data_IF_131344263161
#
_entry.id   IF_131344263161
#
_cell.length_a   1.000
_cell.length_b   1.000
_cell.length_c   1.000
_cell.angle_alpha   90.00
_cell.angle_beta   90.00
_cell.angle_gamma   90.00
#
_symmetry.space_group_name_H-M   'P 1'
#
loop_
_entity.id
_entity.type
_entity.pdbx_description
1 polymer ?
#
# COMPACT_ATOMS: atom_id res chain seq x y z
N UNK A 1 15.61 -23.86 -6.23
CA UNK A 1 15.03 -22.60 -6.63
C UNK A 1 14.40 -21.85 -4.63
N UNK A 2 14.07 -23.07 -3.78
CA UNK A 2 13.86 -22.07 -3.02
C UNK A 2 15.16 -21.30 -2.37
N UNK A 3 16.29 -22.07 -2.28
CA UNK A 3 17.79 -21.26 -1.96
C UNK A 3 18.01 -20.04 -2.80
N UNK A 4 18.16 -20.34 -3.70
CA UNK A 4 18.07 -19.27 -5.01
C UNK A 4 16.90 -17.85 -4.89
N UNK A 5 16.01 -18.25 -4.18
CA UNK A 5 15.04 -17.05 -3.82
C UNK A 5 15.45 -16.63 -2.85
N UNK A 6 15.73 -17.03 -1.66
CA UNK A 6 16.11 -16.42 -0.55
C UNK A 6 17.54 -15.77 -0.43
N UNK A 7 18.28 -16.24 -1.40
CA UNK A 7 19.51 -15.59 -1.49
C UNK A 7 19.68 -14.34 -2.56
N UNK A 8 18.44 -14.06 -3.35
CA UNK A 8 17.98 -13.08 -3.87
C UNK A 8 17.63 -11.86 -2.50
N UNK A 9 16.42 -12.22 -1.80
CA UNK A 9 15.83 -11.59 -0.66
C UNK A 9 17.05 -10.83 0.12
N UNK A 10 18.34 -11.65 0.04
CA UNK A 10 18.95 -11.15 0.56
C UNK A 10 20.16 -10.05 0.21
N UNK A 11 19.53 -9.86 -1.11
CA UNK A 11 21.14 -9.16 -1.97
C UNK A 11 20.20 -7.59 -1.57
N UNK A 12 20.99 -6.73 -1.01
CA UNK A 12 21.00 -5.08 -1.46
C UNK A 12 20.69 -4.76 -3.07
N UNK A 13 19.60 -4.19 -2.97
CA UNK A 13 19.07 -3.78 -4.86
C UNK A 13 20.02 -2.41 -5.07
N UNK A 14 20.06 -2.99 -6.54
CA UNK A 14 20.75 -1.94 -6.71
C UNK A 14 19.71 -0.46 -6.97
N UNK A 15 21.15 0.76 -7.00
CA UNK A 15 20.48 1.52 -7.25
C UNK A 15 19.45 1.78 -7.99
N UNK A 16 20.10 1.62 -9.14
CA UNK A 16 18.49 1.81 -9.92
C UNK A 16 17.16 1.19 -9.65
N UNK A 17 17.48 -0.05 -8.89
CA UNK A 17 16.12 -0.82 -8.54
C UNK A 17 15.63 -0.32 -7.43
N UNK A 18 16.46 0.90 -6.39
CA UNK A 18 15.57 1.20 -5.45
C UNK A 18 14.96 2.61 -6.07
N UNK A 19 15.08 3.46 -7.32
CA UNK A 19 14.91 5.11 -7.68
C UNK A 19 13.48 4.53 -8.58
N UNK A 20 13.24 3.11 -9.01
CA UNK A 20 12.30 2.73 -9.89
C UNK A 20 11.46 2.44 -8.40
N UNK A 21 11.76 1.61 -7.28
CA UNK A 21 11.06 1.36 -6.57
C UNK A 21 10.19 2.85 -5.56
N UNK A 22 11.21 3.70 -5.37
CA UNK A 22 10.55 4.57 -4.73
C UNK A 22 9.71 5.86 -6.14
N UNK A 23 9.32 5.61 -7.61
CA UNK A 23 8.51 6.08 -8.98
C UNK A 23 7.13 5.33 -8.02
N UNK A 24 7.50 4.11 -8.72
CA UNK A 24 6.52 2.90 -7.93
C UNK A 24 5.65 3.40 -6.76
N UNK A 25 6.19 4.05 -5.62
CA UNK A 25 5.28 4.07 -4.18
C UNK A 25 5.16 5.58 -4.67
N UNK A 26 5.47 6.94 -5.15
CA UNK A 26 5.28 7.89 -5.29
C UNK A 26 3.91 8.03 -6.49
N UNK A 27 4.16 7.17 -7.30
CA UNK A 27 2.60 6.58 -8.69
C UNK A 27 1.53 6.66 -7.82
N UNK A 28 1.80 5.46 -7.13
CA UNK A 28 0.70 4.21 -6.19
C UNK A 28 0.09 5.64 -5.11
N UNK A 29 0.59 6.28 -4.31
CA UNK A 29 0.36 7.24 -3.35
C UNK A 29 -0.74 8.26 -4.08
N UNK A 30 -0.46 8.85 -5.63
CA UNK A 30 -0.86 9.75 -6.21
C UNK A 30 -2.21 9.60 -6.56
N UNK A 31 -2.34 8.16 -7.71
CA UNK A 31 -3.44 7.54 -8.10
C UNK A 31 -4.92 6.79 -7.12
N UNK A 32 -4.14 6.52 -5.80
CA UNK A 32 -4.91 6.19 -4.55
C UNK A 32 -5.31 7.76 -3.83
N UNK A 33 -4.89 8.79 -4.04
CA UNK A 33 -5.06 9.59 -3.16
C UNK A 33 -6.08 10.60 -4.26
N UNK A 34 -6.10 10.54 -5.39
CA UNK A 34 -7.47 10.57 -6.61
C UNK A 34 -8.27 9.49 -6.40
N UNK A 35 -7.87 8.62 -6.16
CA UNK A 35 -9.55 7.32 -6.25
C UNK A 35 -9.82 7.69 -4.84
N UNK A 36 -9.75 8.42 -3.52
CA UNK A 36 -10.37 8.54 -2.49
C UNK A 36 -11.21 9.67 -3.01
N UNK A 37 -11.01 10.54 -3.74
CA UNK A 37 -12.25 11.63 -4.64
C UNK A 37 -13.18 11.35 -5.33
N UNK A 38 -12.94 9.61 -5.68
CA UNK A 38 -14.31 9.50 -6.59
C UNK A 38 -15.45 8.88 -6.38
N UNK A 39 -16.69 8.84 -6.49
CA UNK A 39 -17.85 8.59 -6.09
C UNK A 39 -17.55 6.46 -5.79
N UNK A 40 -17.11 6.22 -6.24
CA UNK A 40 -16.78 4.74 -5.74
C UNK A 40 -15.71 4.72 -4.73
N UNK A 41 -15.28 5.84 -3.96
CA UNK A 41 -14.71 5.38 -3.10
C UNK A 41 -15.38 5.94 -1.85
N UNK A 42 -16.92 6.33 -1.82
CA UNK A 42 -17.63 6.05 -0.81
C UNK A 42 -17.95 5.17 -0.01
N UNK A 43 -18.45 4.19 -0.27
CA UNK A 43 -18.07 2.93 0.73
C UNK A 43 -17.04 2.51 1.41
N UNK A 44 -15.74 2.78 1.19
CA UNK A 44 -14.56 2.65 2.04
C UNK A 44 -14.37 3.76 3.05
N UNK A 45 -14.80 4.84 2.33
CA UNK A 45 -14.97 6.03 3.36
C UNK A 45 -15.76 5.62 4.57
N UNK A 46 -16.97 5.56 4.12
CA UNK A 46 -18.17 4.91 5.29
C UNK A 46 -17.92 4.00 6.43
N UNK A 47 -17.33 2.99 5.76
CA UNK A 47 -16.76 1.87 6.23
C UNK A 47 -15.55 2.44 7.31
N UNK A 48 -14.56 3.14 6.64
CA UNK A 48 -13.42 3.83 7.50
C UNK A 48 -14.14 4.34 9.22
N UNK A 49 -15.28 4.95 8.91
CA UNK A 49 -15.54 5.60 9.76
C UNK A 49 -16.61 4.62 11.14
N UNK A 50 -16.94 3.56 10.92
CA UNK A 50 -17.00 2.23 11.94
C UNK A 50 -16.23 1.82 12.43
N UNK A 51 -14.84 1.34 11.62
CA UNK A 51 -13.95 0.67 11.73
C UNK A 51 -13.46 1.29 13.24
N UNK A 52 -12.71 0.42 13.94
CA UNK A 52 -12.39 1.07 15.39
C UNK A 52 -11.23 1.44 15.07
N UNK A 53 -10.48 2.51 16.23
CA UNK A 53 -9.42 2.99 16.06
C UNK A 53 -7.72 2.07 16.30
N UNK A 54 -6.95 2.28 15.60
CA UNK A 54 -5.54 1.67 15.60
C UNK A 54 -4.51 2.47 15.51
N UNK A 55 -3.26 2.28 15.13
CA UNK A 55 -2.44 2.46 14.62
C UNK A 55 -1.54 2.89 13.37
N UNK A 56 -2.19 2.45 12.53
CA UNK A 56 -2.15 2.64 11.13
C UNK A 56 -2.25 3.70 10.34
N UNK A 57 -1.65 4.41 9.46
CA UNK A 57 -2.68 5.28 8.67
C UNK A 57 -3.40 5.13 7.77
N UNK A 58 -4.60 5.52 6.97
CA UNK A 58 -4.96 5.43 5.69
C UNK A 58 -5.69 6.57 5.09
N UNK A 59 -5.60 6.34 3.70
CA UNK A 59 -5.35 7.62 2.94
C UNK A 59 -6.86 8.41 2.66
N UNK A 60 -7.79 8.22 3.47
CA UNK A 60 -9.28 9.39 3.14
C UNK A 60 -9.19 10.10 4.45
N UNK A 61 -7.95 9.65 5.40
CA UNK A 61 -8.42 10.97 6.86
C UNK A 61 -7.12 10.48 8.01
N UNK A 62 -7.03 11.61 8.63
CA UNK A 62 -6.44 11.14 10.20
C UNK A 62 -6.25 10.07 10.58
N UNK A 63 -7.87 9.52 10.47
CA UNK A 63 -8.30 8.52 11.54
C UNK A 63 -7.32 7.34 11.46
N UNK A 64 -6.61 6.76 12.77
CA UNK A 64 -5.97 5.65 12.22
C UNK A 64 -6.36 4.22 12.56
N UNK A 65 -6.12 3.09 11.50
CA UNK A 65 -6.57 2.07 12.11
C UNK A 65 -6.17 0.85 12.51
N UNK A 66 -6.22 -0.40 12.63
CA UNK A 66 -5.97 -1.84 12.96
C UNK A 66 -4.70 -1.35 11.35
N UNK A 67 -3.66 -2.51 11.47
CA UNK A 67 -3.13 -2.47 10.29
C UNK A 67 -3.73 -3.61 8.94
N UNK A 68 -4.31 -4.42 9.54
CA UNK A 68 -5.53 -5.16 8.45
C UNK A 68 -6.39 -4.11 7.43
N UNK A 69 -7.06 -3.21 8.15
CA UNK A 69 -8.22 -2.33 7.80
C UNK A 69 -7.74 -1.23 7.30
N UNK A 70 -6.51 -1.00 7.41
CA UNK A 70 -5.82 0.05 6.86
C UNK A 70 -5.18 -0.01 5.21
N UNK A 71 -4.21 -1.41 5.26
CA UNK A 71 -4.01 -1.94 4.28
C UNK A 71 -5.16 -2.35 3.13
N UNK A 72 -6.24 -3.42 3.98
CA UNK A 72 -7.52 -2.90 2.94
C UNK A 72 -8.06 -1.88 1.97
N UNK A 73 -8.39 -0.80 3.03
CA UNK A 73 -8.96 0.37 2.82
C UNK A 73 -7.71 0.84 1.65
N UNK A 74 -6.46 0.83 1.89
CA UNK A 74 -5.86 1.30 1.17
C UNK A 74 -5.46 0.91 -0.14
N UNK A 75 -5.07 -0.78 -0.26
CA UNK A 75 -5.23 -1.37 -1.53
C UNK A 75 -7.05 -1.07 -2.40
N UNK A 76 -7.97 -0.67 -1.53
CA UNK A 76 -9.24 -0.72 -2.26
C UNK A 76 -9.19 0.42 -3.14
N UNK A 77 -8.49 1.66 -2.36
CA UNK A 77 -8.71 3.28 -3.39
C UNK A 77 -7.47 2.86 -4.31
N UNK A 78 -6.58 2.25 -3.92
CA UNK A 78 -5.68 2.53 -5.15
C UNK A 78 -5.88 1.69 -6.32
N UNK A 79 -6.74 0.57 -5.86
CA UNK A 79 -7.31 -0.47 -7.28
C UNK A 79 -8.74 0.50 -8.21
N UNK A 80 -9.30 2.00 -7.03
CA UNK A 80 -10.29 2.26 -7.70
C UNK A 80 -10.25 2.66 -9.36
N UNK A 81 -8.85 3.66 -9.55
CA UNK A 81 -8.84 3.98 -10.93
C UNK A 81 -8.38 2.95 -11.72
N UNK A 82 -7.99 1.92 -11.65
CA UNK A 82 -7.07 1.07 -12.43
C UNK A 82 -6.06 1.46 -12.81
N UNK A 83 -4.80 2.80 -12.16
CA UNK A 83 -3.72 3.11 -13.15
C UNK A 83 -2.80 2.56 -12.30
N UNK A 84 -2.95 1.28 -11.66
CA UNK A 84 -1.66 0.93 -11.16
C UNK A 84 -0.80 -0.13 -12.38
N UNK A 85 0.33 -0.44 -11.79
CA UNK A 85 1.24 -1.29 -12.78
C UNK A 85 1.11 -2.85 -12.93
N UNK A 86 0.83 -3.26 -14.33
CA UNK A 86 0.65 -5.06 -14.42
C UNK A 86 1.75 -5.20 -15.00
N UNK A 87 2.19 -6.32 -14.21
CA UNK A 87 2.55 -7.78 -14.74
C UNK A 87 2.31 -8.53 -16.38
N UNK A 88 2.98 -8.34 -17.33
CA UNK A 88 2.61 -8.71 -18.12
C UNK A 88 2.32 -9.81 -18.48
N UNK A 89 3.18 -11.06 -18.00
CA UNK A 89 3.38 -12.35 -17.98
C UNK A 89 1.82 -13.05 -17.12
N UNK A 90 2.00 -12.60 -15.71
CA UNK A 90 1.15 -12.87 -14.83
C UNK A 90 -0.04 -12.37 -14.72
N UNK A 91 -0.13 -11.18 -15.08
CA UNK A 91 -1.75 -10.64 -15.15
C UNK A 91 -1.65 -10.36 -13.55
N UNK A 92 -0.80 -9.52 -12.84
CA UNK A 92 -1.01 -9.04 -11.39
C UNK A 92 -0.72 -7.93 -11.48
N UNK A 93 -1.25 -7.12 -10.63
CA UNK A 93 -1.27 -5.63 -9.96
C UNK A 93 -0.25 -6.04 -8.33
N UNK A 94 0.38 -5.82 -9.01
CA UNK A 94 1.80 -6.05 -8.23
C UNK A 94 1.77 -4.45 -6.47
N UNK A 95 1.62 -3.60 -7.50
CA UNK A 95 1.84 -2.17 -6.52
C UNK A 95 0.34 -2.34 -5.61
N UNK A 96 -1.09 -2.25 -6.03
CA UNK A 96 -2.05 -2.55 -5.35
C UNK A 96 -1.71 -3.33 -3.84
N UNK A 97 -0.91 -4.51 -4.65
CA UNK A 97 -1.09 -5.65 -3.34
C UNK A 97 0.26 -5.79 -2.03
N UNK A 98 1.11 -5.22 -2.52
CA UNK A 98 2.46 -5.02 -2.01
C UNK A 98 2.44 -3.85 -1.27
N UNK A 99 2.70 -2.58 -1.70
CA UNK A 99 2.59 -0.83 -1.75
C UNK A 99 1.93 -0.99 -0.42
N UNK A 100 0.42 -0.91 -0.20
CA UNK A 100 -0.23 -0.71 0.58
C UNK A 100 -0.35 -1.50 1.87
N UNK A 101 0.11 -2.47 1.87
CA UNK A 101 0.94 -3.60 3.04
C UNK A 101 2.42 -2.80 3.68
N UNK A 102 2.69 -2.69 2.62
CA UNK A 102 4.56 -1.99 3.34
C UNK A 102 4.11 -0.22 3.84
N UNK A 103 3.17 0.19 3.14
CA UNK A 103 3.19 1.75 3.53
C UNK A 103 2.41 1.60 5.52
N UNK A 104 1.51 0.69 5.65
CA UNK A 104 0.96 0.31 6.76
C UNK A 104 1.88 0.56 8.06
N UNK A 105 3.00 -0.84 7.26
CA UNK A 105 3.64 -1.42 8.27
C UNK A 105 4.79 -0.48 8.81
N UNK A 106 5.53 0.30 7.39
CA UNK A 106 6.28 1.59 7.60
C UNK A 106 5.81 2.51 8.48
N UNK A 107 4.53 3.07 8.20
CA UNK A 107 4.00 4.20 8.97
C UNK A 107 3.70 3.90 10.53
N UNK A 108 3.65 2.85 11.43
CA UNK A 108 3.46 2.50 12.31
C UNK A 108 4.61 3.46 13.11
N UNK A 109 4.05 3.40 13.97
CA UNK A 109 4.84 4.41 15.38
C UNK A 109 5.75 3.69 15.85
N UNK A 110 7.02 3.71 15.56
CA UNK A 110 8.30 2.77 16.03
C UNK A 110 8.42 3.41 17.64
N UNK A 111 7.35 2.94 18.13
CA UNK A 111 7.41 3.45 19.47
C UNK A 111 6.77 2.08 20.47
N UNK A 112 8.09 1.04 20.51
CA UNK A 112 8.51 0.16 21.46
C UNK A 112 9.92 0.51 21.91
N UNK A 113 10.35 1.87 22.01
CA UNK A 113 11.93 1.62 22.95
C UNK A 113 11.83 0.83 24.56
N UNK A 114 11.67 -0.33 24.42
CA UNK A 114 12.28 -1.11 25.75
C UNK A 114 13.04 -0.21 26.12
#
# INVERSE_FOLDING_TARGET
MIEDFLNQLNKIPAAKTLKKAKLEIIDWIGYSIAGTRTRQARPFKNLQNILPEGNSLNLFSRKQLNIFDSAFINASVGNILELDDVHRTSIIHPGDTIIPVSYTHLTLPTTSRV
#
